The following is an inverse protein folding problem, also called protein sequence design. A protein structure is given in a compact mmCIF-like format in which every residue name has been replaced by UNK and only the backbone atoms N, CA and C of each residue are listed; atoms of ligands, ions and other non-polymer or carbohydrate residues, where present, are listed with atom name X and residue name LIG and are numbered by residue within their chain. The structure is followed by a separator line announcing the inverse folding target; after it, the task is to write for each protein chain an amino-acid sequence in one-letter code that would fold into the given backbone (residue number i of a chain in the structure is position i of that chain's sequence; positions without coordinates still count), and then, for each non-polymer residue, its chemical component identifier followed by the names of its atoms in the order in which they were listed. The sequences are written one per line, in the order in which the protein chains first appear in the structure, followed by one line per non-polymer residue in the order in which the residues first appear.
data_IF_925098865893
#
_entry.id   IF_925098865893
#
_cell.length_a   1.000
_cell.length_b   1.000
_cell.length_c   1.000
_cell.angle_alpha   90.00
_cell.angle_beta   90.00
_cell.angle_gamma   90.00
#
_symmetry.space_group_name_H-M   'P 1'
#
loop_
_entity.id
_entity.type
_entity.pdbx_description
1 polymer ?
#
# COMPACT_ATOMS: atom_id res chain seq x y z
N UNK A 1 0.63 -2.37 -21.57
CA UNK A 1 -0.39 -1.42 -20.98
C UNK A 1 -0.77 -1.69 -19.77
N UNK A 2 -0.58 -0.39 -19.09
CA UNK A 2 -0.57 -0.13 -17.61
C UNK A 2 -2.16 -0.25 -17.21
N UNK A 3 -2.37 -1.77 -17.07
CA UNK A 3 -3.84 -1.68 -15.90
C UNK A 3 -3.67 -0.85 -14.72
N UNK A 4 -4.19 0.27 -15.10
CA UNK A 4 -4.59 1.38 -13.87
C UNK A 4 -5.95 0.69 -13.19
N UNK A 5 -6.44 0.10 -12.57
CA UNK A 5 -7.78 -0.38 -11.78
C UNK A 5 -8.16 0.74 -10.91
N UNK A 6 -9.22 1.25 -11.28
CA UNK A 6 -9.45 2.06 -9.74
C UNK A 6 -10.44 1.60 -8.69
N UNK A 7 -10.24 1.48 -7.45
CA UNK A 7 -11.21 1.11 -6.91
C UNK A 7 -11.46 2.15 -5.24
N UNK A 8 -12.93 2.42 -5.23
CA UNK A 8 -13.54 3.61 -3.87
C UNK A 8 -13.31 2.91 -2.61
N UNK A 9 -12.37 3.27 -1.96
CA UNK A 9 -12.58 2.47 -0.35
C UNK A 9 -13.42 3.53 0.65
N UNK A 10 -13.72 2.89 1.35
CA UNK A 10 -14.29 3.25 2.72
C UNK A 10 -13.40 3.71 3.80
N UNK A 11 -13.13 5.33 4.57
CA UNK A 11 -12.22 4.82 5.51
C UNK A 11 -13.28 4.77 7.01
N UNK A 12 -13.05 3.89 7.64
CA UNK A 12 -13.00 3.26 8.86
C UNK A 12 -13.65 4.83 10.32
N UNK A 13 -13.96 4.19 10.93
CA UNK A 13 -14.14 5.48 11.89
C UNK A 13 -13.36 5.31 12.78
N UNK A 14 -11.94 4.77 12.65
CA UNK A 14 -10.47 4.99 13.19
C UNK A 14 -10.11 5.57 12.30
N UNK A 15 -10.49 6.17 11.30
CA UNK A 15 -9.57 6.52 10.26
C UNK A 15 -8.73 5.94 9.23
N UNK A 16 -8.88 4.67 9.45
CA UNK A 16 -8.05 3.41 8.39
C UNK A 16 -8.29 2.93 7.05
N UNK A 17 -7.22 2.73 6.11
CA UNK A 17 -7.87 2.09 5.24
C UNK A 17 -7.45 0.88 4.82
N UNK A 18 -8.23 -0.41 4.75
CA UNK A 18 -8.33 -1.10 4.41
C UNK A 18 -7.38 -1.86 3.14
N UNK A 19 -6.64 -2.16 2.68
CA UNK A 19 -5.75 -2.54 1.66
C UNK A 19 -6.38 -4.07 1.31
N UNK A 20 -7.55 -4.31 0.40
CA UNK A 20 -8.01 -5.13 -0.20
C UNK A 20 -6.68 -6.37 -0.20
N UNK A 21 -7.53 -7.49 0.05
CA UNK A 21 -6.84 -8.87 0.26
C UNK A 21 -5.99 -9.03 -1.30
N UNK A 22 -6.81 -9.02 -2.38
CA UNK A 22 -5.97 -8.73 -3.82
C UNK A 22 -4.82 -8.09 -3.96
N UNK A 23 -4.82 -6.87 -3.42
CA UNK A 23 -3.92 -5.99 -4.13
C UNK A 23 -2.96 -6.70 -2.86
N UNK A 24 -2.86 -6.67 -1.64
CA UNK A 24 -2.10 -7.29 -0.52
C UNK A 24 -1.59 -8.43 -1.00
N UNK A 25 -2.16 -9.45 -1.76
CA UNK A 25 -1.07 -10.63 -2.03
C UNK A 25 -0.57 -10.58 -3.53
N UNK A 26 -0.88 -9.59 -4.01
CA UNK A 26 0.17 -9.10 -5.49
C UNK A 26 1.27 -8.08 -5.14
N UNK A 27 1.17 -7.61 -4.42
CA UNK A 27 2.26 -6.57 -3.40
C UNK A 27 3.23 -7.17 -2.45
N UNK A 28 2.89 -8.70 -1.85
CA UNK A 28 3.76 -9.32 -0.75
C UNK A 28 3.41 -8.84 0.28
N UNK A 29 2.45 -8.07 0.85
CA UNK A 29 2.18 -7.16 1.99
C UNK A 29 1.37 -7.95 2.71
N UNK A 30 2.56 -8.27 4.32
CA UNK A 30 1.80 -8.93 5.15
C UNK A 30 1.84 -8.05 6.32
N UNK A 31 1.55 -8.63 7.94
CA UNK A 31 1.24 -7.77 9.01
C UNK A 31 2.72 -7.62 9.61
N UNK A 32 3.04 -6.33 9.48
CA UNK A 32 4.08 -6.01 10.59
C UNK A 32 5.14 -5.35 9.58
N UNK A 33 4.45 -5.11 8.12
CA UNK A 33 5.60 -4.75 7.30
C UNK A 33 5.54 -3.22 7.27
N UNK A 34 6.73 -2.70 7.40
CA UNK A 34 7.28 -1.17 7.00
C UNK A 34 6.45 -0.48 6.04
N UNK A 35 5.83 0.70 5.30
CA UNK A 35 4.97 1.28 4.20
C UNK A 35 5.26 2.90 4.20
N UNK A 36 5.85 3.18 3.50
CA UNK A 36 6.01 4.75 3.34
C UNK A 36 5.32 5.27 2.64
N UNK A 37 4.84 6.43 3.54
CA UNK A 37 3.55 7.41 3.04
C UNK A 37 3.54 8.49 2.25
N UNK A 38 3.78 8.73 1.14
CA UNK A 38 3.98 9.96 0.63
C UNK A 38 3.24 10.96 -0.01
N UNK A 39 2.85 11.79 1.07
CA UNK A 39 1.88 12.65 0.25
C UNK A 39 2.52 14.45 0.53
N UNK A 40 1.19 15.74 0.41
CA UNK A 40 1.54 16.73 -0.05
C UNK A 40 0.09 17.17 0.53
N UNK A 41 0.26 18.13 1.37
CA UNK A 41 -0.97 18.52 1.74
C UNK A 41 -2.11 19.46 0.90
N UNK A 42 -1.23 20.02 -0.36
CA UNK A 42 -1.45 20.73 -1.16
C UNK A 42 -2.34 19.97 -2.09
N UNK A 43 -2.49 18.82 -2.25
CA UNK A 43 -2.45 17.67 -3.15
C UNK A 43 -4.01 16.84 -2.97
N UNK A 44 -4.57 16.53 -3.16
CA UNK A 44 -5.71 15.82 -2.62
C UNK A 44 -5.41 14.23 -3.13
N UNK A 45 -4.31 13.72 -3.01
CA UNK A 45 -3.90 12.42 -3.42
C UNK A 45 -2.33 12.08 -1.88
N UNK A 46 -2.43 10.50 -1.93
CA UNK A 46 -1.66 10.01 -0.93
C UNK A 46 -0.61 8.81 -1.53
N UNK A 47 0.50 8.75 -1.63
CA UNK A 47 1.55 7.40 -2.33
C UNK A 47 1.58 6.75 -1.43
N UNK A 48 1.46 5.36 -1.27
CA UNK A 48 2.00 4.17 -0.36
C UNK A 48 3.09 4.01 -1.43
N UNK A 49 4.57 3.85 -0.79
CA UNK A 49 5.61 3.18 -0.80
C UNK A 49 5.67 1.61 -0.43
N UNK A 50 5.73 0.42 -1.10
CA UNK A 50 5.73 -0.51 -0.30
C UNK A 50 7.48 -0.86 -0.69
N UNK A 51 8.25 -0.92 0.76
CA UNK A 51 9.43 -1.72 0.76
C UNK A 51 9.56 -3.01 0.95
N UNK A 52 9.71 -3.94 -0.16
CA UNK A 52 10.38 -5.44 0.17
C UNK A 52 11.63 -5.32 0.74
N UNK A 53 11.68 -5.46 1.49
CA UNK A 53 13.03 -6.03 2.28
C UNK A 53 13.53 -7.22 1.43
N UNK A 54 14.34 -7.22 0.60
CA UNK A 54 14.92 -8.42 -0.07
C UNK A 54 15.43 -8.64 0.96
N UNK A 55 15.33 -9.50 1.77
CA UNK A 55 16.15 -10.23 2.79
C UNK A 55 17.57 -11.30 1.47
N UNK A 56 18.53 -10.71 1.83
CA UNK A 56 19.72 -11.15 0.35
C UNK A 56 20.46 -12.41 1.02
N UNK A 57 19.81 -12.68 2.49
CA UNK A 57 20.69 -13.85 3.13
C UNK A 57 19.67 -15.01 3.08
N UNK A 58 19.89 -15.78 1.40
CA UNK A 58 19.69 -17.05 1.01
C UNK A 58 20.79 -17.35 0.13
N UNK A 59 21.53 -18.22 1.43
CA UNK A 59 22.66 -18.27 1.02
C UNK A 59 23.30 -19.24 -0.43
#
# INVERSE_FOLDING_TARGET
MKNNKKRILRIDSKGRISIPSDIRRSFGLDEGMEVELVFDLSKNYLILGFSKEVDLDER
#
